data_IF_626417255664
#
_entry.id   IF_626417255664
#
_cell.length_a   1.000
_cell.length_b   1.000
_cell.length_c   1.000
_cell.angle_alpha   90.00
_cell.angle_beta   90.00
_cell.angle_gamma   90.00
#
_symmetry.space_group_name_H-M   'P 1'
#
loop_
_entity.id
_entity.type
_entity.pdbx_description
1 polymer ?
#
# COMPACT_ATOMS: atom_id res chain seq x y z
N UNK A 1 3.95 -17.08 8.50
CA UNK A 1 3.42 -16.60 6.78
C UNK A 1 3.47 -15.02 6.88
N UNK A 2 3.08 -14.21 7.70
CA UNK A 2 3.24 -12.78 7.81
C UNK A 2 4.42 -12.30 7.80
N UNK A 3 5.07 -12.96 8.41
CA UNK A 3 7.19 -12.49 8.39
C UNK A 3 7.85 -13.23 7.21
N UNK A 4 7.81 -14.15 6.90
CA UNK A 4 8.28 -14.44 5.71
C UNK A 4 7.42 -15.41 4.92
N UNK A 5 7.02 -14.91 3.71
CA UNK A 5 5.66 -15.50 2.74
C UNK A 5 6.46 -16.89 1.83
N UNK A 6 7.65 -17.00 2.14
CA UNK A 6 8.20 -17.91 1.22
C UNK A 6 8.77 -19.54 2.17
N UNK A 7 8.22 -19.35 3.05
CA UNK A 7 7.78 -20.51 4.28
C UNK A 7 7.51 -21.98 3.86
N UNK A 8 7.98 -22.71 3.42
CA UNK A 8 7.09 -23.90 3.05
C UNK A 8 5.91 -24.68 3.69
N UNK A 9 4.88 -24.73 3.82
CA UNK A 9 3.61 -24.84 3.67
C UNK A 9 3.58 -25.90 4.47
N UNK A 10 4.12 -27.12 4.48
CA UNK A 10 4.54 -27.97 4.98
C UNK A 10 5.55 -28.08 6.68
N UNK A 11 6.29 -26.73 6.47
CA UNK A 11 6.71 -26.42 7.84
C UNK A 11 5.51 -25.47 8.49
N UNK A 12 4.92 -24.79 7.91
CA UNK A 12 3.81 -24.53 8.67
C UNK A 12 2.73 -25.01 9.32
N UNK A 13 2.26 -26.36 8.52
CA UNK A 13 1.51 -27.61 8.72
C UNK A 13 2.13 -28.21 10.44
N UNK A 14 3.76 -28.43 9.95
CA UNK A 14 3.95 -29.23 11.02
C UNK A 14 4.37 -28.13 12.55
N UNK A 15 4.45 -26.60 12.20
CA UNK A 15 4.09 -26.29 13.28
C UNK A 15 2.75 -26.22 14.21
N UNK A 16 1.72 -25.68 13.07
CA UNK A 16 0.41 -25.72 13.43
C UNK A 16 -0.21 -26.89 13.75
N UNK A 17 0.45 -28.13 14.00
CA UNK A 17 0.09 -29.67 14.13
C UNK A 17 -1.07 -29.91 13.40
N UNK A 18 -1.13 -29.68 11.90
CA UNK A 18 -1.98 -29.99 11.02
C UNK A 18 -1.68 -30.97 9.67
N UNK A 19 -2.10 -31.28 8.72
CA UNK A 19 -1.76 -31.64 7.08
C UNK A 19 -1.74 -30.67 6.50
N UNK A 20 -0.64 -30.44 5.37
CA UNK A 20 -0.43 -29.36 4.31
C UNK A 20 -1.89 -28.71 3.19
N UNK A 21 -2.24 -29.97 3.37
CA UNK A 21 -3.59 -29.38 2.44
C UNK A 21 -4.56 -28.50 3.51
N UNK A 22 -4.26 -28.71 4.70
CA UNK A 22 -5.30 -27.81 5.61
C UNK A 22 -4.88 -26.49 6.13
N UNK A 23 -3.52 -26.65 5.36
CA UNK A 23 -2.68 -25.27 5.35
C UNK A 23 -3.31 -24.71 3.88
N UNK A 24 -3.38 -25.20 3.05
CA UNK A 24 -3.63 -24.85 1.54
C UNK A 24 -5.04 -24.07 1.64
N UNK A 25 -5.96 -24.93 2.33
CA UNK A 25 -7.23 -24.40 2.49
C UNK A 25 -7.26 -23.28 3.13
N UNK A 26 -6.59 -23.39 4.91
CA UNK A 26 -6.65 -22.04 5.36
C UNK A 26 -5.85 -20.96 4.13
N UNK A 27 -4.89 -20.78 3.61
CA UNK A 27 -4.43 -19.99 2.97
C UNK A 27 -5.68 -19.42 1.62
N UNK A 28 -6.12 -20.30 1.10
CA UNK A 28 -6.85 -20.09 0.40
C UNK A 28 -8.23 -19.26 0.87
N UNK A 29 -8.56 -19.63 1.38
CA UNK A 29 -10.13 -19.27 2.87
C UNK A 29 -9.57 -17.56 3.09
N UNK A 30 -8.46 -17.39 3.37
CA UNK A 30 -7.72 -16.22 3.91
C UNK A 30 -7.65 -14.95 2.34
N UNK A 31 -7.49 -15.82 1.30
CA UNK A 31 -7.05 -14.81 0.30
C UNK A 31 -8.40 -14.87 -0.20
N UNK A 32 -9.58 -15.55 -0.13
CA UNK A 32 -10.80 -15.55 -0.79
C UNK A 32 -11.50 -14.34 0.16
N UNK A 33 -11.38 -14.11 1.23
CA UNK A 33 -11.61 -13.23 2.30
C UNK A 33 -10.83 -11.56 2.13
N UNK A 34 -10.14 -11.94 1.34
CA UNK A 34 -9.13 -10.73 1.11
C UNK A 34 -8.44 -10.37 2.44
N UNK A 35 -8.39 -11.14 3.50
CA UNK A 35 -7.33 -10.96 4.29
C UNK A 35 -5.75 -11.05 3.60
N UNK A 36 -5.67 -11.96 3.06
CA UNK A 36 -4.38 -12.31 2.05
C UNK A 36 -4.50 -11.01 0.75
N UNK A 37 -4.13 -10.40 0.38
CA UNK A 37 -4.07 -9.71 -0.60
C UNK A 37 -3.09 -10.39 -1.53
N UNK A 38 -2.00 -10.87 -0.92
CA UNK A 38 -0.97 -11.33 -2.27
C UNK A 38 0.43 -11.30 -1.50
N UNK A 39 1.37 -11.65 -2.20
CA UNK A 39 2.58 -11.93 -1.94
C UNK A 39 3.66 -10.86 -2.49
N UNK A 40 4.91 -10.15 -2.28
CA UNK A 40 5.86 -9.53 -3.11
C UNK A 40 7.15 -9.25 -2.47
N UNK A 41 7.90 -9.36 -3.46
CA UNK A 41 9.67 -8.70 -2.75
C UNK A 41 9.65 -7.62 -2.56
N UNK A 42 10.01 -7.01 -0.83
CA UNK A 42 10.30 -6.01 -0.88
C UNK A 42 11.42 -5.69 -0.97
N UNK A 43 11.45 -4.73 -2.16
CA UNK A 43 12.93 -4.07 -2.87
C UNK A 43 13.30 -3.08 -1.97
N UNK A 44 14.31 -2.66 -1.99
CA UNK A 44 14.98 -1.53 -1.40
C UNK A 44 15.87 -0.41 -2.40
N UNK A 45 14.65 0.19 -2.47
CA UNK A 45 14.37 1.61 -2.99
C UNK A 45 16.32 2.34 -3.54
N UNK A 46 16.90 2.10 -2.70
CA UNK A 46 18.35 2.99 -2.75
C UNK A 46 19.34 2.03 -3.63
N UNK A 47 18.88 0.85 -3.36
CA UNK A 47 19.88 -0.09 -4.29
C UNK A 47 19.29 -0.07 -6.09
N UNK A 48 18.36 0.24 -5.96
CA UNK A 48 17.57 0.15 -8.00
C UNK A 48 17.89 1.48 -8.17
N UNK A 49 18.54 2.46 -7.20
CA UNK A 49 18.68 3.95 -8.06
C UNK A 49 17.46 5.12 -7.31
N UNK A 50 16.78 4.90 -6.61
CA UNK A 50 16.01 5.44 -5.67
C UNK A 50 16.37 6.39 -4.37
N UNK A 51 17.47 7.36 -4.72
CA UNK A 51 17.84 7.99 -3.77
C UNK A 51 17.25 8.62 -2.75
N UNK A 52 16.28 9.40 -3.33
CA UNK A 52 15.12 10.64 -2.90
C UNK A 52 13.97 10.12 -2.34
N UNK A 53 12.80 9.50 -1.25
CA UNK A 53 11.64 9.79 -0.91
C UNK A 53 10.85 10.69 -0.27
N UNK A 54 9.83 11.17 -1.46
CA UNK A 54 9.04 12.12 -0.45
C UNK A 54 7.85 11.81 -0.31
N UNK A 55 7.23 13.00 0.56
CA UNK A 55 5.78 12.55 1.00
C UNK A 55 5.14 14.26 0.71
N UNK A 56 4.12 14.11 -0.50
CA UNK A 56 3.55 15.32 -0.99
C UNK A 56 2.09 15.99 -0.16
N UNK A 57 2.15 16.55 0.37
CA UNK A 57 0.23 16.68 0.58
C UNK A 57 0.08 17.55 -0.67
N UNK A 58 -1.09 17.13 -1.24
CA UNK A 58 -1.99 18.47 -2.34
C UNK A 58 -3.39 18.66 -2.00
N UNK A 59 -3.40 19.58 -2.24
CA UNK A 59 -4.94 20.85 -2.04
C UNK A 59 -5.36 20.68 -3.00
N UNK A 60 -6.65 20.03 -3.43
CA UNK A 60 -7.05 20.27 -4.58
C UNK A 60 -8.00 22.31 -4.70
N UNK A 61 -8.12 22.59 -5.75
CA UNK A 61 -9.06 23.46 -6.37
C UNK A 61 -10.58 23.43 -5.93
N UNK A 62 -10.89 22.06 -6.48
CA UNK A 62 -12.25 21.88 -6.61
C UNK A 62 -12.28 20.11 -6.42
N UNK A 63 -12.96 19.77 -4.98
CA UNK A 63 -13.50 18.32 -4.44
C UNK A 63 -13.40 17.97 -5.62
N UNK A 64 -14.32 17.37 -6.52
CA UNK A 64 -14.87 17.00 -7.36
C UNK A 64 -13.77 17.06 -8.48
N UNK A 65 -12.43 16.93 -8.55
CA UNK A 65 -11.87 16.97 -9.31
C UNK A 65 -10.62 15.42 -8.78
N UNK A 66 -11.32 15.01 -7.46
CA UNK A 66 -10.58 14.02 -7.09
C UNK A 66 -10.31 12.75 -7.72
N UNK A 67 -11.37 11.99 -8.32
CA UNK A 67 -10.93 10.71 -8.79
C UNK A 67 -10.54 11.21 -10.60
N UNK A 68 -10.14 12.14 -11.15
CA UNK A 68 -9.34 12.63 -11.88
C UNK A 68 -8.26 12.96 -11.44
N UNK A 69 -7.84 13.61 -10.57
CA UNK A 69 -6.43 13.87 -10.09
C UNK A 69 -5.46 12.14 -9.48
N UNK A 70 -6.64 11.51 -8.78
CA UNK A 70 -5.96 10.34 -8.92
C UNK A 70 -6.09 9.45 -10.17
N UNK A 71 -6.48 9.40 -10.93
CA UNK A 71 -6.46 8.73 -11.93
C UNK A 71 -4.90 9.57 -12.70
N UNK A 72 -4.94 10.88 -12.84
CA UNK A 72 -3.33 11.14 -13.40
C UNK A 72 -2.11 10.43 -12.17
N UNK A 73 -2.60 10.55 -11.34
CA UNK A 73 -1.23 10.20 -10.66
C UNK A 73 -1.35 8.55 -10.58
N UNK A 74 -1.98 7.61 -11.35
CA UNK A 74 -1.77 6.57 -11.36
C UNK A 74 -0.75 6.24 -12.73
N UNK A 75 -0.42 7.36 -13.43
CA UNK A 75 0.09 7.46 -14.72
C UNK A 75 1.47 8.04 -14.52
N UNK A 76 1.69 8.27 -13.05
CA UNK A 76 3.10 8.28 -12.39
C UNK A 76 3.79 7.60 -11.97
N UNK A 77 4.64 6.44 -12.48
CA UNK A 77 5.40 5.51 -11.41
C UNK A 77 5.84 5.77 -10.44
N UNK A 78 6.78 6.97 -10.21
CA UNK A 78 7.03 7.23 -9.08
C UNK A 78 6.34 7.37 -7.77
N UNK A 79 5.14 7.79 -7.82
CA UNK A 79 3.72 7.66 -7.14
C UNK A 79 3.75 6.06 -6.47
N UNK A 80 3.70 5.86 -5.47
CA UNK A 80 3.71 4.60 -4.62
C UNK A 80 2.69 4.26 -4.03
N UNK A 81 2.39 4.97 -3.32
CA UNK A 81 0.93 5.72 -2.46
C UNK A 81 -0.09 7.13 -2.59
N UNK A 82 -1.29 6.73 -2.84
CA UNK A 82 -2.13 7.81 -2.53
C UNK A 82 -3.12 7.53 -1.36
N UNK A 83 -3.43 8.63 -0.68
CA UNK A 83 -4.27 8.77 0.45
C UNK A 83 -5.46 9.78 0.47
N UNK A 84 -6.30 9.40 0.70
CA UNK A 84 -7.37 10.31 0.68
C UNK A 84 -7.37 11.16 2.28
N UNK A 85 -7.24 11.94 2.35
CA UNK A 85 -7.02 12.44 4.39
C UNK A 85 -7.90 13.47 4.42
N UNK A 86 -8.10 13.16 5.61
CA UNK A 86 -9.24 14.28 6.71
C UNK A 86 -8.12 15.53 7.18
N UNK A 87 -8.01 16.56 7.26
CA UNK A 87 -7.77 17.79 7.88
C UNK A 87 -7.77 18.68 6.78
N UNK A 88 -6.15 19.76 6.51
CA UNK A 88 -6.14 20.47 5.58
C UNK A 88 -5.77 20.36 4.14
N UNK A 89 -5.38 19.40 3.70
CA UNK A 89 -4.78 18.45 2.89
C UNK A 89 -5.77 17.78 2.17
N UNK A 90 -6.17 17.32 1.05
CA UNK A 90 -6.98 16.30 0.60
C UNK A 90 -6.32 15.24 0.06
N UNK A 91 -5.34 15.15 0.10
CA UNK A 91 -4.62 13.58 -0.28
C UNK A 91 -3.19 14.06 -0.10
N UNK A 92 -2.48 13.11 0.42
CA UNK A 92 -1.23 12.48 0.96
C UNK A 92 -0.46 11.55 -0.06
N UNK A 93 0.63 11.74 -0.65
CA UNK A 93 1.24 10.55 -1.97
C UNK A 93 2.71 10.57 -1.02
N UNK A 94 3.05 9.40 -1.21
CA UNK A 94 4.50 9.22 -1.52
C UNK A 94 5.45 8.50 -2.91
N UNK A 95 6.44 9.43 -2.83
CA UNK A 95 6.89 9.35 -4.18
C UNK A 95 8.51 8.78 -3.97
N UNK A 96 9.12 8.19 -4.54
CA UNK A 96 10.28 7.75 -4.53
C UNK A 96 10.89 8.46 -5.93
N UNK A 97 12.42 8.97 -6.21
CA UNK A 97 12.76 9.98 -7.52
C UNK A 97 14.03 9.51 -7.02
N UNK A 98 15.10 9.58 -8.27
CA UNK A 98 16.21 9.09 -7.94
C UNK A 98 17.05 10.15 -7.45
N UNK A 99 17.25 11.37 -7.55
CA UNK A 99 17.61 11.97 -6.86
C UNK A 99 16.33 13.34 -6.58
N UNK A 100 16.79 14.71 -5.87
CA UNK A 100 16.46 15.89 -5.46
C UNK A 100 16.11 16.36 -6.84
N UNK A 101 16.92 16.94 -7.60
CA UNK A 101 16.15 16.96 -9.00
C UNK A 101 15.58 16.85 -9.65
N UNK A 102 15.40 15.01 -10.03
CA UNK A 102 14.62 14.33 -10.55
C UNK A 102 12.64 14.37 -9.67
N UNK A 103 12.75 14.54 -8.08
CA UNK A 103 11.71 15.01 -7.38
C UNK A 103 11.34 16.33 -7.76
N UNK A 104 11.98 17.78 -8.26
CA UNK A 104 11.50 18.78 -8.36
C UNK A 104 11.15 18.60 -10.14
N UNK A 105 11.42 17.71 -11.24
CA UNK A 105 11.25 17.79 -12.10
C UNK A 105 9.28 17.09 -11.93
N UNK A 106 9.42 15.40 -11.09
CA UNK A 106 7.63 15.50 -10.77
C UNK A 106 6.78 16.49 -10.64
N UNK A 107 7.28 17.51 -9.23
CA UNK A 107 6.59 17.90 -9.14
C UNK A 107 6.07 19.39 -10.41
N UNK A 108 6.80 20.11 -10.79
CA UNK A 108 6.69 20.66 -11.95
C UNK A 108 5.94 20.22 -12.93
N UNK A 109 6.07 18.84 -13.63
CA UNK A 109 5.94 18.87 -14.63
C UNK A 109 5.28 17.58 -15.06
N UNK A 110 4.84 16.83 -13.84
CA UNK A 110 3.50 16.18 -13.66
C UNK A 110 2.76 16.36 -12.82
N UNK A 111 2.99 17.33 -11.39
CA UNK A 111 1.91 17.48 -10.11
C UNK A 111 1.21 19.11 -10.60
N UNK A 112 1.99 20.00 -10.41
CA UNK A 112 1.64 21.05 -10.79
C UNK A 112 0.27 21.14 -12.39
N UNK A 113 0.43 20.14 -13.25
CA UNK A 113 -0.62 20.38 -14.81
C UNK A 113 -2.04 19.74 -13.66
N UNK A 114 -2.48 19.39 -12.85
CA UNK A 114 -3.30 18.67 -12.07
C UNK A 114 -4.45 19.74 -11.68
N UNK A 115 -3.85 20.71 -12.11
CA UNK A 115 -4.73 21.82 -11.16
C UNK A 115 -5.29 21.97 -9.84
N UNK A 116 -3.45 22.19 -8.89
CA UNK A 116 -3.79 21.76 -7.51
C UNK A 116 -3.94 23.13 -6.96
N UNK A 117 -4.46 23.40 -5.86
CA UNK A 117 -4.41 24.93 -5.53
C UNK A 117 -3.12 25.16 -5.28
N UNK A 118 -2.51 23.70 -4.05
CA UNK A 118 -1.21 24.27 -3.06
C UNK A 118 -0.79 22.69 -3.23
N UNK A 119 0.33 22.40 -2.96
CA UNK A 119 1.46 21.32 -2.72
C UNK A 119 2.49 21.68 -1.44
N UNK A 120 2.43 20.30 -0.68
CA UNK A 120 3.41 20.37 0.39
C UNK A 120 4.16 19.46 0.45
N UNK A 121 6.28 19.37 -0.32
CA UNK A 121 6.62 18.44 -0.26
C UNK A 121 7.34 18.46 1.52
N UNK A 122 7.36 16.99 1.51
CA UNK A 122 8.56 16.54 2.90
C UNK A 122 8.98 15.67 2.39
N UNK A 123 10.30 15.83 2.54
CA UNK A 123 11.52 15.00 2.28
C UNK A 123 11.95 14.51 3.42
N UNK A 124 11.84 12.50 3.04
CA UNK A 124 12.06 11.65 4.14
C UNK A 124 13.50 11.16 3.66
N UNK A 125 14.53 11.84 4.95
CA UNK A 125 15.92 11.07 4.76
C UNK A 125 15.66 9.13 5.10
N UNK A 126 15.27 9.13 5.93
CA UNK A 126 14.83 7.51 6.63
C UNK A 126 13.66 7.18 6.80
N UNK A 127 13.31 5.63 6.66
CA UNK A 127 12.06 5.13 7.30
C UNK A 127 12.46 4.39 8.33
N UNK A 128 12.95 5.17 10.00
CA UNK A 128 13.20 4.51 11.01
C UNK A 128 12.69 3.27 11.50
N UNK A 129 11.30 3.20 11.04
CA UNK A 129 10.34 2.16 11.33
C UNK A 129 9.74 1.45 9.87
N UNK A 130 9.75 0.43 9.35
CA UNK A 130 8.78 0.47 8.57
C UNK A 130 8.67 -1.73 8.24
N UNK A 131 8.18 -1.70 8.48
CA UNK A 131 7.07 -3.41 8.79
C UNK A 131 5.51 -3.19 8.73
N UNK A 132 5.25 -4.79 8.64
CA UNK A 132 3.66 -5.30 8.65
C UNK A 132 3.05 -4.92 9.86
N UNK A 133 1.64 -4.90 9.66
CA UNK A 133 1.11 -4.87 10.86
C UNK A 133 1.50 -6.04 11.75
N UNK A 134 1.32 -6.00 13.24
CA UNK A 134 1.26 -7.41 14.11
C UNK A 134 -0.26 -8.29 13.97
N UNK A 135 -0.67 -9.00 13.88
CA UNK A 135 -1.73 -9.61 13.54
C UNK A 135 -2.57 -9.75 15.17
N UNK A 136 -3.77 -8.76 14.82
CA UNK A 136 -4.17 -8.88 16.18
C UNK A 136 -5.07 -10.30 16.04
N UNK A 137 -5.74 -10.82 17.79
CA UNK A 137 -6.50 -11.51 17.41
C UNK A 137 -8.29 -10.99 16.90
N UNK A 138 -8.08 -12.21 15.78
CA UNK A 138 -9.09 -11.84 14.68
C UNK A 138 -10.99 -12.43 15.18
N UNK A 139 -11.62 -11.49 15.51
CA UNK A 139 -12.73 -11.81 16.25
C UNK A 139 -13.20 -12.98 15.35
N UNK A 140 -14.02 -14.53 16.30
CA UNK A 140 -14.31 -14.96 15.33
C UNK A 140 -15.29 -14.65 14.66
N UNK A 141 -14.91 -15.22 13.04
CA UNK A 141 -16.06 -14.58 11.78
C UNK A 141 -17.12 -15.97 12.24
N UNK A 142 -18.34 -15.89 12.55
CA UNK A 142 -19.55 -16.16 12.66
C UNK A 142 -19.87 -16.03 11.81
N UNK A 143 -19.95 -17.19 10.85
CA UNK A 143 -20.36 -17.47 9.59
C UNK A 143 -22.30 -17.43 9.58
N UNK A 144 -22.35 -16.14 9.14
CA UNK A 144 -23.74 -15.76 8.84
C UNK A 144 -24.37 -16.93 8.38
N UNK A 145 -25.47 -17.99 9.23
CA UNK A 145 -26.06 -19.11 8.45
C UNK A 145 -26.75 -19.00 6.84
N UNK A 146 -26.21 -19.04 6.23
CA UNK A 146 -27.29 -18.93 4.64
C UNK A 146 -27.75 -20.18 5.04
N UNK A 147 -29.11 -19.72 5.76
CA UNK A 147 -30.10 -20.50 5.51
C UNK A 147 -31.00 -20.28 4.67
N UNK A 148 -30.73 -20.75 3.49
CA UNK A 148 -31.49 -20.69 2.24
C UNK A 148 -33.36 -21.63 2.66
N UNK A 149 -33.86 -20.21 2.75
CA UNK A 149 -35.33 -20.74 2.34
C UNK A 149 -36.10 -21.31 1.06
N UNK A 150 -36.60 -22.51 1.07
CA UNK A 150 -36.65 -22.63 0.05
C UNK A 150 -37.93 -21.91 -0.58
#
# INVERSE_FOLDING_TARGET
ISQDARIPFLEVARACNVSGAAIHQRVAKLTNLGIIKGSQFIIDPEKIGYETCAYVGLYLKNPEQFDHVVDELRKIPEVVECHYTTGGMDMFIKIYASNNHHLLEIIHDKLQPLGLSRSETIISFNAAINRQLPLLEIPEITEDEDNGEE
#
